data_IF_374987291723
#
_entry.id   IF_374987291723
#
_cell.length_a   1.000
_cell.length_b   1.000
_cell.length_c   1.000
_cell.angle_alpha   90.00
_cell.angle_beta   90.00
_cell.angle_gamma   90.00
#
_symmetry.space_group_name_H-M   'P 1'
#
loop_
_entity.id
_entity.type
_entity.pdbx_description
1 polymer ?
#
# COMPACT_ATOMS: atom_id res chain seq x y z
N UNK A 1 18.42 -0.77 -13.33
CA UNK A 1 17.14 -1.46 -14.74
C UNK A 1 16.61 0.10 -15.33
N UNK A 2 16.78 1.26 -14.26
CA UNK A 2 15.66 2.38 -15.16
C UNK A 2 16.38 2.90 -15.94
N UNK A 3 17.96 3.15 -15.59
CA UNK A 3 18.84 3.78 -16.38
C UNK A 3 19.12 3.15 -18.04
N UNK A 4 18.67 1.35 -17.96
CA UNK A 4 18.82 0.76 -19.17
C UNK A 4 17.75 1.57 -19.96
N UNK A 5 16.40 2.03 -19.71
CA UNK A 5 15.43 2.87 -20.49
C UNK A 5 15.42 4.44 -20.46
N UNK A 6 16.27 4.71 -19.64
CA UNK A 6 16.39 6.45 -19.92
C UNK A 6 16.23 7.04 -18.87
N UNK A 7 15.60 6.43 -17.53
CA UNK A 7 15.03 6.80 -16.34
C UNK A 7 16.50 7.26 -15.36
N UNK A 8 16.45 8.25 -14.96
CA UNK A 8 17.47 8.49 -13.94
C UNK A 8 17.16 8.82 -12.93
N UNK A 9 17.54 8.04 -12.05
CA UNK A 9 17.03 8.18 -10.50
C UNK A 9 18.02 8.19 -9.60
N UNK A 10 18.16 8.89 -8.44
CA UNK A 10 18.51 9.32 -7.18
C UNK A 10 18.24 8.70 -6.38
N UNK A 11 19.04 7.62 -5.79
CA UNK A 11 18.70 7.28 -4.27
C UNK A 11 19.29 8.27 -3.02
N UNK A 12 17.70 8.53 -2.18
CA UNK A 12 17.75 8.90 -1.14
C UNK A 12 17.30 8.80 0.19
N UNK A 13 17.63 8.83 1.07
CA UNK A 13 17.57 7.96 2.34
C UNK A 13 17.86 9.23 3.82
N UNK A 14 17.05 8.79 4.87
CA UNK A 14 16.64 9.58 6.02
C UNK A 14 16.83 8.42 6.98
N UNK A 15 17.39 9.33 8.45
CA UNK A 15 16.54 8.39 9.61
C UNK A 15 15.01 7.69 9.05
N UNK A 16 15.03 6.55 9.96
CA UNK A 16 13.73 5.60 9.80
C UNK A 16 12.63 6.55 10.15
N UNK A 17 12.70 7.12 10.59
CA UNK A 17 10.99 7.82 11.51
C UNK A 17 11.19 8.58 10.58
N UNK A 18 12.12 10.01 10.10
CA UNK A 18 12.12 11.08 9.37
C UNK A 18 11.64 10.04 8.39
N UNK A 19 12.19 9.14 7.72
CA UNK A 19 11.65 8.25 6.14
C UNK A 19 10.51 8.16 5.82
N UNK A 20 10.02 7.46 6.92
CA UNK A 20 8.60 7.26 7.05
C UNK A 20 7.56 8.63 7.29
N UNK A 21 7.88 9.50 8.14
CA UNK A 21 6.90 10.62 8.30
C UNK A 21 6.82 11.33 6.47
N UNK A 22 8.01 11.34 5.89
CA UNK A 22 8.18 11.95 4.75
C UNK A 22 7.55 11.23 3.54
N UNK A 23 7.22 9.99 3.70
CA UNK A 23 6.18 9.26 2.98
C UNK A 23 5.27 9.37 2.96
N UNK A 24 4.76 9.70 4.32
CA UNK A 24 3.28 9.79 4.94
C UNK A 24 2.57 10.65 4.15
N UNK A 25 3.61 12.10 4.33
CA UNK A 25 3.43 13.59 3.79
C UNK A 25 3.58 13.32 1.83
N UNK A 26 3.84 12.19 1.46
CA UNK A 26 3.88 12.08 0.30
C UNK A 26 4.97 13.20 -0.57
N UNK A 27 6.34 13.19 0.20
CA UNK A 27 7.58 13.81 -0.39
C UNK A 27 8.17 12.87 -1.74
N UNK A 28 8.05 11.83 -1.50
CA UNK A 28 8.72 10.96 -2.67
C UNK A 28 8.29 10.79 -4.15
N UNK A 29 8.62 10.55 -4.86
CA UNK A 29 8.56 9.98 -6.56
C UNK A 29 8.37 8.36 -6.15
N UNK A 30 9.12 7.71 -6.17
CA UNK A 30 8.68 6.33 -5.40
C UNK A 30 9.85 6.10 -4.41
N UNK A 31 9.33 5.24 -3.20
CA UNK A 31 9.64 4.61 -2.28
C UNK A 31 9.80 3.02 -2.10
N UNK A 32 10.73 2.64 -1.38
CA UNK A 32 10.70 1.22 -1.06
C UNK A 32 9.93 1.24 0.45
N UNK A 33 9.48 0.63 -0.06
CA UNK A 33 8.45 -0.30 1.12
C UNK A 33 8.18 -1.46 1.23
N UNK A 34 7.71 -1.97 2.83
CA UNK A 34 7.26 -3.41 2.58
C UNK A 34 6.36 -3.02 3.72
N UNK A 35 5.95 -4.82 3.84
CA UNK A 35 4.81 -4.67 5.17
C UNK A 35 4.66 -6.41 5.18
N UNK A 36 4.82 -6.57 6.90
CA UNK A 36 4.91 -7.95 7.53
C UNK A 36 3.28 -7.90 8.21
N UNK A 37 2.55 -8.99 7.71
CA UNK A 37 1.23 -9.13 8.23
C UNK A 37 1.30 -9.73 9.80
N UNK A 38 0.61 -9.25 10.61
CA UNK A 38 0.61 -9.26 12.07
C UNK A 38 -0.46 -10.46 12.29
N UNK A 39 -1.58 -10.98 11.52
CA UNK A 39 -2.25 -11.60 11.80
C UNK A 39 -2.61 -12.87 10.56
N UNK A 40 -1.50 -13.18 9.60
CA UNK A 40 -2.18 -13.38 8.69
C UNK A 40 -3.39 -13.86 7.60
N UNK A 41 -4.21 -12.68 7.82
CA UNK A 41 -5.38 -12.37 7.38
C UNK A 41 -5.05 -11.27 6.15
N UNK A 42 -5.83 -11.66 4.95
CA UNK A 42 -5.61 -10.93 3.45
C UNK A 42 -6.19 -9.55 3.76
N UNK A 43 -6.79 -9.03 4.97
CA UNK A 43 -7.22 -7.60 5.09
C UNK A 43 -6.09 -7.04 5.55
N UNK A 44 -4.99 -7.43 6.40
CA UNK A 44 -4.14 -6.98 7.17
C UNK A 44 -2.92 -6.73 6.17
N UNK A 45 -3.55 -6.83 4.83
CA UNK A 45 -2.24 -6.30 3.42
C UNK A 45 -2.81 -5.35 2.78
N UNK A 46 -4.06 -5.70 2.14
CA UNK A 46 -5.16 -5.06 1.31
C UNK A 46 -5.25 -3.81 2.18
N UNK A 47 -6.25 -3.81 3.06
CA UNK A 47 -7.40 -2.91 4.07
C UNK A 47 -5.82 -1.21 4.25
N UNK A 48 -5.02 -1.67 4.99
CA UNK A 48 -4.58 -0.83 5.41
C UNK A 48 -3.25 0.14 4.41
N UNK A 49 -2.93 -0.71 3.12
CA UNK A 49 -1.75 -0.52 2.23
C UNK A 49 -2.38 0.06 1.30
N UNK A 50 -3.77 -0.01 0.86
CA UNK A 50 -4.38 0.29 -0.78
C UNK A 50 -5.90 1.10 -0.65
N UNK A 51 -6.70 0.88 0.62
CA UNK A 51 -7.98 1.28 0.28
C UNK A 51 -7.63 2.94 0.78
N UNK A 52 -8.82 3.03 0.37
CA UNK A 52 -8.92 5.01 0.08
C UNK A 52 -8.59 5.83 1.29
N UNK A 53 -9.27 4.73 2.09
CA UNK A 53 -9.35 5.33 3.60
C UNK A 53 -8.19 5.41 4.53
N UNK A 54 -7.09 4.40 3.61
CA UNK A 54 -5.79 4.06 3.87
C UNK A 54 -4.78 5.52 3.87
N UNK A 55 -5.46 6.02 2.74
CA UNK A 55 -4.57 7.75 2.47
C UNK A 55 -4.50 8.47 3.43
N UNK A 56 -3.27 9.54 3.47
CA UNK A 56 -2.18 9.77 4.47
C UNK A 56 -1.95 8.74 5.75
N UNK A 57 -2.60 7.62 5.52
CA UNK A 57 -1.46 6.65 6.10
C UNK A 57 -0.49 5.51 6.02
N UNK A 58 -0.49 4.48 6.07
CA UNK A 58 0.28 3.44 5.49
C UNK A 58 0.23 3.38 4.37
N UNK A 59 -0.68 3.76 3.18
CA UNK A 59 -0.45 3.76 1.88
C UNK A 59 0.11 5.00 1.19
N UNK A 60 1.47 4.09 0.80
CA UNK A 60 2.28 4.82 0.14
C UNK A 60 2.64 5.15 -0.85
N UNK A 61 1.57 4.40 -1.73
CA UNK A 61 1.21 4.82 -2.77
C UNK A 61 0.42 5.85 -3.59
N UNK A 62 -0.30 6.87 -2.46
CA UNK A 62 -1.27 7.72 -2.63
C UNK A 62 -2.41 7.47 -3.69
N UNK A 63 -2.63 6.10 -3.70
CA UNK A 63 -3.47 5.52 -4.82
C UNK A 63 -4.85 5.14 -3.94
N UNK A 64 -6.11 5.83 -4.52
CA UNK A 64 -7.35 5.60 -4.41
C UNK A 64 -7.71 5.47 -5.90
N UNK A 65 -8.29 4.40 -5.94
CA UNK A 65 -9.38 3.38 -6.67
C UNK A 65 -10.91 3.17 -5.81
N UNK A 66 -11.57 3.16 -6.49
CA UNK A 66 -12.99 3.13 -5.95
C UNK A 66 -13.69 1.43 -5.87
N UNK A 67 -13.10 0.92 -7.40
CA UNK A 67 -13.23 -0.49 -7.71
C UNK A 67 -12.89 -1.24 -6.73
N UNK A 68 -11.66 -1.28 -6.61
CA UNK A 68 -11.08 -2.19 -5.49
C UNK A 68 -10.80 -1.67 -3.81
N UNK A 69 -11.18 -0.34 -3.92
CA UNK A 69 -11.83 0.03 -2.68
C UNK A 69 -12.77 -0.66 -1.90
N UNK A 70 -13.95 -0.59 -2.74
CA UNK A 70 -15.46 -1.50 -2.98
C UNK A 70 -15.05 -2.94 -2.45
N UNK A 71 -13.87 -3.53 -3.43
CA UNK A 71 -13.92 -4.93 -3.42
C UNK A 71 -12.95 -5.50 -2.03
N UNK A 72 -12.19 -5.25 -1.65
CA UNK A 72 -11.67 -4.81 -0.41
C UNK A 72 -12.72 -4.61 0.65
N UNK A 73 -13.22 -4.25 0.74
CA UNK A 73 -14.63 -3.52 2.03
C UNK A 73 -15.40 -4.91 1.94
N UNK A 74 -16.07 -5.04 0.65
CA UNK A 74 -17.05 -6.58 0.54
C UNK A 74 -16.01 -7.95 1.19
N UNK A 75 -14.93 -8.11 0.87
CA UNK A 75 -13.78 -9.34 1.17
C UNK A 75 -13.82 -9.24 2.44
N UNK A 76 -13.88 -8.02 3.58
CA UNK A 76 -13.74 -8.00 5.27
C UNK A 76 -15.14 -8.50 5.56
N UNK A 77 -16.29 -7.92 4.96
CA UNK A 77 -17.47 -8.46 5.34
C UNK A 77 -18.02 -9.67 5.29
N UNK A 78 -17.49 -10.21 4.22
CA UNK A 78 -18.10 -11.54 3.60
C UNK A 78 -17.06 -12.97 5.26
N UNK A 79 -18.13 -14.06 5.34
CA UNK A 79 -17.67 -14.70 6.37
C UNK A 79 -17.10 -15.95 5.29
N UNK A 80 -17.87 -16.25 4.34
CA UNK A 80 -17.50 -16.96 3.31
C UNK A 80 -16.19 -17.34 2.82
N UNK A 81 -14.76 -18.60 3.02
CA UNK A 81 -13.56 -18.29 3.11
C UNK A 81 -13.60 -18.29 1.29
N UNK A 82 -14.54 -18.91 0.64
CA UNK A 82 -14.30 -19.20 -0.95
C UNK A 82 -14.62 -18.09 -1.60
N UNK A 83 -15.63 -17.40 -1.02
CA UNK A 83 -15.85 -15.95 -1.79
C UNK A 83 -14.88 -14.51 -1.33
N UNK A 84 -14.42 -15.00 0.00
CA UNK A 84 -13.37 -13.89 0.47
C UNK A 84 -12.08 -14.10 -0.54
N UNK A 85 -11.37 -15.98 -0.49
CA UNK A 85 -10.05 -16.13 -1.96
C UNK A 85 -10.77 -15.59 -2.99
N UNK A 86 -12.07 -15.90 -3.64
CA UNK A 86 -12.29 -14.71 -5.00
C UNK A 86 -12.30 -13.27 -4.81
N UNK A 87 -12.16 -12.29 -4.01
CA UNK A 87 -12.51 -11.12 -4.13
C UNK A 87 -10.60 -10.63 -3.31
N UNK A 88 -9.90 -11.29 -2.80
CA UNK A 88 -8.61 -10.92 -2.92
C UNK A 88 -7.60 -11.52 -3.89
#
# INVERSE_FOLDING_TARGET
DWAKIGVRAKIVTFEWGEYLQRIKNGEHQTALMGWTTANGDPDNFFGPLFTCASLGGSNSAKWCYKPFDQLILQAREENDHAKRVAMY
#
